data_IF_391791617578
#
_entry.id   IF_391791617578
#
_cell.length_a   1.000
_cell.length_b   1.000
_cell.length_c   1.000
_cell.angle_alpha   90.00
_cell.angle_beta   90.00
_cell.angle_gamma   90.00
#
_symmetry.space_group_name_H-M   'P 1'
#
loop_
_entity.id
_entity.type
_entity.pdbx_description
1 polymer ?
#
# COMPACT_ATOMS: atom_id res chain seq x y z
N UNK A 1 15.39 -41.18 77.55
CA UNK A 1 15.00 -42.76 77.93
C UNK A 1 13.17 -42.65 77.46
N UNK A 2 13.05 -43.77 76.83
CA UNK A 2 11.93 -43.72 75.75
C UNK A 2 11.62 -42.76 74.80
N UNK A 3 10.77 -43.29 73.91
CA UNK A 3 10.16 -44.33 72.90
C UNK A 3 9.59 -44.00 71.91
N UNK A 4 9.08 -44.70 70.89
CA UNK A 4 8.80 -44.93 69.26
C UNK A 4 7.95 -43.62 69.40
N UNK A 5 7.60 -43.25 68.38
CA UNK A 5 7.21 -43.95 66.72
C UNK A 5 5.89 -44.35 66.87
N UNK A 6 4.38 -44.12 66.10
CA UNK A 6 4.70 -43.74 64.57
C UNK A 6 4.01 -42.19 64.22
N UNK A 7 3.22 -41.91 62.99
CA UNK A 7 2.69 -42.17 62.10
C UNK A 7 2.96 -41.58 60.78
N UNK A 8 2.00 -42.36 59.71
CA UNK A 8 2.35 -41.60 58.30
C UNK A 8 1.24 -40.62 58.02
N UNK A 9 2.16 -39.93 57.07
CA UNK A 9 0.97 -39.37 56.10
C UNK A 9 1.46 -39.33 54.57
N UNK A 10 0.76 -39.05 53.80
CA UNK A 10 1.47 -38.97 52.37
C UNK A 10 0.90 -37.83 51.28
N UNK A 11 1.58 -36.60 51.14
CA UNK A 11 0.76 -35.64 50.56
C UNK A 11 1.79 -35.45 49.42
N UNK A 12 1.60 -35.52 48.35
CA UNK A 12 2.45 -35.81 47.06
C UNK A 12 1.59 -34.70 46.52
N UNK A 13 2.07 -33.48 46.72
CA UNK A 13 2.08 -32.04 46.04
C UNK A 13 2.22 -32.17 44.50
N UNK A 14 1.56 -32.56 43.33
CA UNK A 14 1.19 -32.64 42.49
C UNK A 14 1.17 -31.22 41.49
N UNK A 15 2.28 -30.39 41.31
CA UNK A 15 2.30 -29.21 40.65
C UNK A 15 1.86 -29.66 39.32
N UNK A 16 0.67 -29.92 39.07
CA UNK A 16 0.40 -29.68 37.79
C UNK A 16 0.25 -28.25 37.11
N UNK A 17 1.51 -27.95 36.86
CA UNK A 17 2.09 -27.10 35.93
C UNK A 17 1.04 -26.88 34.50
N UNK A 18 -0.17 -26.43 34.45
CA UNK A 18 -1.28 -25.89 33.62
C UNK A 18 -0.20 -24.58 32.27
N UNK A 19 0.52 -25.45 31.43
CA UNK A 19 1.34 -24.72 30.54
C UNK A 19 0.00 -24.74 29.76
N UNK A 20 -0.65 -23.21 29.83
CA UNK A 20 -1.16 -22.60 28.72
C UNK A 20 -0.75 -22.59 27.95
N UNK A 21 -0.70 -23.30 26.92
CA UNK A 21 -0.46 -23.11 25.05
C UNK A 21 -1.57 -22.37 25.02
N UNK A 22 -1.19 -20.60 25.01
CA UNK A 22 -1.82 -19.74 23.69
C UNK A 22 -2.24 -20.57 22.33
N UNK A 23 -3.48 -20.49 22.12
CA UNK A 23 -2.94 -20.49 20.41
C UNK A 23 -2.26 -19.73 20.03
N UNK A 24 -1.42 -19.65 19.02
CA UNK A 24 -0.55 -18.89 18.10
C UNK A 24 -1.98 -18.34 17.26
N UNK A 25 -2.16 -16.98 17.36
CA UNK A 25 -3.33 -16.49 16.68
C UNK A 25 -2.84 -16.46 14.58
N UNK A 26 -3.68 -17.92 13.94
CA UNK A 26 -3.44 -17.97 12.58
C UNK A 26 -2.25 -17.16 12.13
N UNK A 27 -1.28 -17.09 10.97
CA UNK A 27 -0.72 -16.54 10.86
C UNK A 27 -1.31 -15.16 9.54
N UNK A 28 -1.48 -13.97 9.62
CA UNK A 28 -2.25 -13.08 8.86
C UNK A 28 -2.49 -13.82 7.17
N UNK A 29 -3.36 -13.90 6.78
CA UNK A 29 -3.52 -14.29 5.71
C UNK A 29 -2.77 -13.96 4.33
N UNK A 30 -2.07 -13.96 3.79
CA UNK A 30 -1.00 -13.72 2.75
C UNK A 30 -1.65 -12.81 2.09
N UNK A 31 -1.58 -11.00 1.77
CA UNK A 31 -2.42 -10.51 1.55
C UNK A 31 -2.46 -11.01 0.12
N UNK A 32 -3.79 -11.37 -1.05
CA UNK A 32 -4.23 -11.86 -2.87
C UNK A 32 -2.91 -10.58 -3.05
N UNK A 33 -2.40 -11.07 -3.67
CA UNK A 33 -1.85 -10.16 -5.30
C UNK A 33 -2.51 -9.76 -6.24
N UNK A 34 -2.45 -8.61 -6.42
CA UNK A 34 -3.85 -8.28 -7.39
C UNK A 34 -3.30 -8.49 -8.77
N UNK A 35 -4.41 -8.91 -9.68
CA UNK A 35 -4.04 -9.34 -11.48
C UNK A 35 -3.22 -8.66 -11.75
N UNK A 36 -2.93 -7.47 -11.65
CA UNK A 36 -2.22 -6.50 -12.70
C UNK A 36 -0.61 -6.68 -11.93
N UNK A 37 -0.50 -7.03 -10.87
CA UNK A 37 0.95 -7.21 -10.13
C UNK A 37 1.15 -8.69 -10.85
N UNK A 38 0.34 -10.24 -10.59
CA UNK A 38 0.42 -11.09 -11.00
C UNK A 38 0.51 -11.41 -12.73
N UNK A 39 0.19 -10.39 -13.49
CA UNK A 39 0.25 -10.40 -14.60
C UNK A 39 1.52 -10.01 -14.80
N UNK A 40 1.90 -8.82 -14.79
CA UNK A 40 3.38 -8.26 -14.87
C UNK A 40 4.68 -9.40 -14.50
N UNK A 41 4.66 -10.06 -13.15
CA UNK A 41 5.39 -11.02 -12.71
C UNK A 41 5.47 -12.54 -13.50
N UNK A 42 4.22 -12.31 -14.29
CA UNK A 42 4.47 -13.70 -15.19
C UNK A 42 5.11 -13.31 -16.17
N UNK A 43 4.58 -12.14 -17.01
CA UNK A 43 5.23 -11.44 -17.74
C UNK A 43 6.94 -11.47 -18.00
N UNK A 44 7.95 -11.50 -17.21
CA UNK A 44 9.04 -11.63 -15.91
C UNK A 44 9.56 -10.52 -15.36
N UNK A 45 8.56 -9.46 -15.05
CA UNK A 45 9.32 -8.00 -14.18
C UNK A 45 8.93 -9.29 -12.88
N UNK A 46 9.61 -8.63 -12.27
CA UNK A 46 9.64 -9.77 -10.81
C UNK A 46 10.34 -8.76 -9.43
N UNK A 47 11.34 -8.12 -9.96
CA UNK A 47 12.30 -7.57 -8.64
C UNK A 47 11.56 -6.33 -7.86
N UNK A 48 10.65 -5.07 -9.28
CA UNK A 48 9.77 -4.62 -8.26
C UNK A 48 8.42 -5.12 -7.99
N UNK A 49 8.15 -6.58 -7.88
CA UNK A 49 6.82 -7.37 -7.44
C UNK A 49 6.02 -6.78 -6.17
N UNK A 50 7.01 -6.47 -5.03
CA UNK A 50 6.27 -6.31 -3.95
C UNK A 50 6.26 -4.73 -3.93
N UNK A 51 6.73 -3.62 -4.34
CA UNK A 51 7.01 -2.76 -4.57
C UNK A 51 4.95 -2.28 -5.35
N UNK A 52 5.16 -3.15 -5.88
CA UNK A 52 4.23 -2.85 -7.11
C UNK A 52 2.59 -3.16 -6.17
N UNK A 53 2.79 -4.53 -5.46
CA UNK A 53 1.42 -4.61 -4.61
C UNK A 53 1.07 -3.64 -4.03
N UNK A 54 2.09 -2.95 -3.01
CA UNK A 54 2.25 -1.90 -1.92
C UNK A 54 1.33 -0.82 -2.96
N UNK A 55 1.87 0.01 -4.15
CA UNK A 55 1.06 0.43 -4.86
C UNK A 55 -0.15 0.16 -5.15
N UNK A 56 -0.16 -1.03 -5.87
CA UNK A 56 -1.29 -1.54 -6.49
C UNK A 56 -2.73 -1.23 -5.33
N UNK A 57 -2.14 -1.64 -3.88
CA UNK A 57 -2.98 -1.88 -3.24
C UNK A 57 -3.34 -0.45 -2.85
N UNK A 58 -2.29 0.78 -2.92
CA UNK A 58 -2.93 2.28 -1.92
C UNK A 58 -3.61 2.68 -3.60
N UNK A 59 -3.89 2.44 -4.55
CA UNK A 59 -4.69 3.26 -5.38
C UNK A 59 -6.03 2.64 -5.94
N UNK A 60 -6.13 1.21 -5.59
CA UNK A 60 -7.16 0.49 -5.73
C UNK A 60 -7.19 -0.47 -4.30
N UNK A 61 -8.77 -0.26 -3.21
CA UNK A 61 -8.92 -1.20 -2.46
C UNK A 61 -9.13 -2.51 -2.55
N UNK A 62 -9.23 -3.07 -3.61
CA UNK A 62 -9.87 -3.95 -4.18
C UNK A 62 -9.55 -4.81 -5.21
N UNK A 63 -9.16 -5.67 -5.86
CA UNK A 63 -8.56 -6.38 -6.82
C UNK A 63 -9.56 -6.39 -7.73
N UNK A 64 -10.46 -5.74 -7.85
CA UNK A 64 -11.85 -5.65 -9.19
C UNK A 64 -11.54 -3.78 -9.85
N UNK A 65 -10.56 -4.35 -10.46
CA UNK A 65 -10.21 -2.87 -11.73
C UNK A 65 -9.88 -3.21 -12.80
N UNK A 66 -10.20 -2.61 -13.97
CA UNK A 66 -9.44 -2.86 -15.17
C UNK A 66 -8.43 -2.23 -15.32
N UNK A 67 -7.37 -2.58 -15.64
CA UNK A 67 -5.99 -2.36 -16.02
C UNK A 67 -5.42 -2.60 -17.58
N UNK A 68 -4.35 -1.76 -17.51
CA UNK A 68 -3.01 -2.28 -18.83
C UNK A 68 -1.90 -2.29 -17.95
N UNK A 69 -0.81 -3.13 -18.19
CA UNK A 69 0.34 -3.12 -18.31
C UNK A 69 0.95 -3.13 -19.44
N UNK A 70 1.96 -2.84 -19.14
CA UNK A 70 2.94 -1.93 -20.41
C UNK A 70 4.61 -2.63 -19.44
N UNK A 71 5.51 -2.98 -20.85
CA UNK A 71 6.92 -4.02 -19.92
C UNK A 71 7.64 -3.53 -21.58
N UNK A 72 8.77 -3.39 -21.03
CA UNK A 72 10.03 -4.23 -22.42
C UNK A 72 9.35 -5.46 -22.27
N UNK A 73 9.24 -6.18 -23.43
CA UNK A 73 9.07 -7.74 -24.13
C UNK A 73 10.54 -8.62 -24.20
N UNK A 74 11.76 -8.04 -23.72
CA UNK A 74 12.76 -8.61 -24.10
C UNK A 74 13.43 -8.54 -22.60
N UNK A 75 13.34 -7.62 -22.16
CA UNK A 75 14.08 -7.89 -20.62
C UNK A 75 12.88 -7.17 -19.85
N UNK A 76 12.26 -7.58 -19.40
CA UNK A 76 11.00 -7.28 -18.45
C UNK A 76 11.59 -6.74 -16.70
N UNK A 77 12.69 -7.83 -16.57
CA UNK A 77 13.30 -7.38 -15.29
C UNK A 77 14.40 -6.26 -14.61
N UNK A 78 14.82 -6.07 -15.78
CA UNK A 78 15.63 -4.69 -15.60
C UNK A 78 15.33 -3.20 -16.59
N UNK A 79 14.10 -3.20 -16.87
CA UNK A 79 13.38 -2.07 -17.44
C UNK A 79 12.42 -1.30 -16.37
N UNK A 80 11.76 -0.36 -16.95
CA UNK A 80 10.34 0.03 -16.27
C UNK A 80 9.62 -0.73 -17.29
N UNK A 81 8.33 -0.58 -15.88
CA UNK A 81 7.20 -1.18 -16.12
C UNK A 81 5.87 -0.69 -16.01
N UNK A 82 4.79 -0.23 -16.48
CA UNK A 82 3.41 0.70 -16.19
C UNK A 82 2.48 -0.02 -16.07
N UNK A 83 1.46 0.15 -14.69
CA UNK A 83 0.44 0.01 -14.84
C UNK A 83 -0.61 1.14 -15.17
N UNK A 84 -1.65 1.05 -15.37
CA UNK A 84 -2.87 1.86 -15.96
C UNK A 84 -3.90 1.50 -15.14
N UNK A 85 -4.49 2.00 -14.54
CA UNK A 85 -5.70 1.22 -13.84
C UNK A 85 -7.50 2.68 -14.13
N UNK A 86 -8.41 2.05 -13.69
CA UNK A 86 -9.34 3.20 -13.23
C UNK A 86 -10.12 2.65 -12.52
N UNK A 87 -10.83 3.01 -11.74
CA UNK A 87 -11.14 2.95 -10.52
C UNK A 87 -13.24 4.01 -10.46
N UNK A 88 -13.95 3.33 -10.25
CA UNK A 88 -15.51 3.62 -10.06
C UNK A 88 -15.39 3.72 -8.83
N UNK A 89 -16.37 5.43 -8.15
CA UNK A 89 -16.89 5.20 -6.69
C UNK A 89 -18.30 5.80 -7.54
N UNK A 90 -19.42 6.15 -6.33
CA UNK A 90 -20.76 6.35 -6.04
C UNK A 90 -20.76 7.82 -6.27
N UNK A 91 -19.38 8.75 -5.97
CA UNK A 91 -19.36 10.14 -6.47
C UNK A 91 -18.72 10.84 -7.46
N UNK A 92 -17.45 9.93 -8.24
CA UNK A 92 -16.98 9.82 -9.21
C UNK A 92 -16.20 8.98 -9.65
N UNK A 93 -14.84 9.40 -10.73
CA UNK A 93 -14.02 7.92 -11.00
C UNK A 93 -12.70 8.50 -10.75
N UNK A 94 -11.91 7.56 -11.10
CA UNK A 94 -10.43 7.84 -11.18
C UNK A 94 -9.46 6.87 -12.48
N UNK A 95 -8.40 7.71 -12.80
CA UNK A 95 -7.69 7.10 -13.50
C UNK A 95 -5.88 7.01 -12.76
N UNK A 96 -5.51 6.08 -12.52
CA UNK A 96 -4.08 5.83 -12.09
C UNK A 96 -3.04 5.15 -13.25
N UNK A 97 -1.61 6.07 -12.77
CA UNK A 97 -0.54 5.49 -13.84
C UNK A 97 0.65 5.33 -12.59
N UNK A 98 0.80 4.01 -12.66
CA UNK A 98 2.19 3.90 -11.71
C UNK A 98 3.29 3.17 -13.09
N UNK A 99 4.22 4.10 -13.37
CA UNK A 99 5.38 3.26 -13.26
C UNK A 99 6.42 3.11 -12.46
N UNK A 100 7.52 1.99 -12.83
CA UNK A 100 8.21 1.28 -11.47
C UNK A 100 9.51 1.17 -12.40
N UNK A 101 10.81 1.10 -11.99
CA UNK A 101 12.10 0.75 -12.35
C UNK A 101 12.70 0.13 -11.40
N UNK A 102 13.19 -0.89 -11.63
CA UNK A 102 14.91 -1.34 -10.61
C UNK A 102 15.79 -0.57 -11.00
N UNK A 103 16.17 -0.51 -9.40
CA UNK A 103 17.47 0.49 -9.28
C UNK A 103 18.90 -1.00 -9.75
N UNK A 104 19.98 -0.03 -10.31
CA UNK A 104 21.16 -1.14 -9.78
C UNK A 104 21.79 -1.78 -8.58
N UNK A 105 21.02 -1.55 -7.42
CA UNK A 105 21.38 -1.45 -6.01
C UNK A 105 19.99 -2.62 -5.50
N UNK A 106 19.32 -3.25 -6.65
CA UNK A 106 18.09 -4.25 -5.81
C UNK A 106 17.23 -3.36 -5.77
N UNK A 107 16.78 -1.98 -5.04
CA UNK A 107 15.99 -1.19 -4.28
C UNK A 107 14.79 -0.88 -6.49
N UNK A 108 13.51 -0.55 -5.99
CA UNK A 108 12.75 -0.46 -6.77
C UNK A 108 12.33 1.54 -6.46
N UNK A 109 12.65 2.24 -7.79
CA UNK A 109 12.21 3.29 -7.45
C UNK A 109 10.52 3.76 -8.08
N UNK A 110 9.67 4.04 -8.10
CA UNK A 110 8.00 4.30 -8.73
C UNK A 110 7.51 6.05 -8.57
N UNK A 111 7.36 5.68 -9.76
CA UNK A 111 6.43 7.76 -10.04
C UNK A 111 4.81 7.05 -10.24
N UNK A 112 4.05 8.11 -9.65
CA UNK A 112 2.74 7.56 -10.40
C UNK A 112 2.19 9.09 -10.21
N UNK A 113 1.40 8.81 -11.06
CA UNK A 113 0.02 10.18 -11.23
C UNK A 113 -1.41 9.49 -11.13
N UNK A 114 -2.49 10.00 -10.08
CA UNK A 114 -3.63 9.24 -10.20
C UNK A 114 -4.58 10.81 -10.18
N UNK A 115 -5.49 10.96 -11.52
CA UNK A 115 -6.56 11.94 -11.47
C UNK A 115 -7.61 11.81 -11.05
N UNK A 116 -8.23 11.99 -10.35
CA UNK A 116 -10.10 12.13 -9.89
C UNK A 116 -10.79 13.10 -10.98
N UNK A 117 -12.25 12.63 -10.68
CA UNK A 117 -12.94 13.53 -11.65
C UNK A 117 -14.60 13.01 -10.14
N UNK A 118 -14.50 14.11 -9.00
CA UNK A 118 -15.19 13.62 -8.37
C UNK A 118 -16.20 14.87 -8.32
N UNK A 119 -17.66 14.87 -8.12
CA UNK A 119 -18.70 15.88 -8.15
C UNK A 119 -18.98 17.03 -7.29
N UNK A 120 -18.27 16.69 -5.89
CA UNK A 120 -18.24 17.62 -4.98
C UNK A 120 -16.93 18.81 -5.11
N UNK A 121 -16.87 19.78 -4.29
CA UNK A 121 -16.59 21.03 -4.94
C UNK A 121 -15.06 21.17 -4.26
N UNK A 122 -14.18 21.45 -5.20
CA UNK A 122 -12.21 21.14 -4.96
C UNK A 122 -12.29 22.36 -3.39
N UNK A 123 -13.12 23.31 -3.11
CA UNK A 123 -13.13 23.58 -1.73
C UNK A 123 -13.14 23.19 -0.86
N UNK A 124 -14.59 21.88 -1.11
CA UNK A 124 -15.06 21.00 0.11
C UNK A 124 -13.98 19.67 -0.12
N UNK A 125 -13.34 19.41 -0.65
CA UNK A 125 -12.59 18.34 -0.52
C UNK A 125 -11.41 19.23 0.03
N UNK A 126 -10.64 20.07 -0.24
CA UNK A 126 -9.35 20.96 0.40
C UNK A 126 -9.86 20.65 2.16
N UNK A 127 -11.12 21.05 2.39
CA UNK A 127 -11.53 21.44 3.64
C UNK A 127 -12.15 19.68 4.67
N UNK A 128 -12.20 18.86 3.74
CA UNK A 128 -12.95 17.17 4.54
C UNK A 128 -11.40 16.35 3.98
N UNK A 129 -11.35 15.95 2.47
CA UNK A 129 -10.51 14.55 2.30
C UNK A 129 -8.78 14.85 2.29
N UNK A 130 -8.36 15.88 1.98
CA UNK A 130 -7.15 16.83 1.97
C UNK A 130 -6.97 18.21 3.04
N UNK A 131 -7.26 18.24 4.16
CA UNK A 131 -7.68 19.12 5.13
C UNK A 131 -6.19 19.07 5.92
N UNK A 132 -5.73 17.71 5.70
CA UNK A 132 -4.31 18.24 6.37
C UNK A 132 -2.60 18.33 5.13
N UNK A 133 -3.25 17.87 4.10
CA UNK A 133 -2.35 18.49 2.75
C UNK A 133 -2.43 20.11 3.07
N UNK A 134 -0.68 20.05 3.18
CA UNK A 134 -0.59 21.69 3.23
C UNK A 134 -0.16 22.45 2.05
N UNK A 135 -0.10 23.57 1.47
CA UNK A 135 0.53 24.45 0.22
C UNK A 135 1.97 23.83 0.36
N UNK A 136 2.67 24.34 -0.92
CA UNK A 136 4.04 24.15 -0.79
C UNK A 136 4.55 24.90 -2.02
N UNK A 137 3.90 24.73 -3.17
CA UNK A 137 4.37 25.68 -3.80
C UNK A 137 3.31 25.75 -4.81
N UNK A 138 3.67 26.77 -5.71
CA UNK A 138 2.12 26.74 -6.93
C UNK A 138 3.25 26.69 -8.69
N UNK A 139 2.34 26.09 -9.28
CA UNK A 139 2.26 25.64 -10.26
C UNK A 139 1.88 26.58 -11.69
N UNK A 140 2.39 28.12 -11.76
CA UNK A 140 1.68 28.97 -12.46
C UNK A 140 1.25 29.67 -11.72
N UNK A 141 -0.51 29.43 -11.59
CA UNK A 141 -1.51 29.51 -11.32
C UNK A 141 -2.35 28.57 -10.28
N UNK A 142 -1.78 27.53 -10.19
CA UNK A 142 -2.00 26.23 -9.64
C UNK A 142 -1.81 25.72 -8.60
N UNK A 143 -1.66 26.15 -6.96
CA UNK A 143 -1.70 25.44 -5.94
C UNK A 143 -1.56 23.91 -5.96
N UNK A 144 -0.05 23.81 -5.45
CA UNK A 144 0.21 22.34 -5.38
C UNK A 144 0.27 22.30 -3.79
N UNK A 145 -0.64 21.29 -3.09
CA UNK A 145 -0.22 20.54 -1.93
C UNK A 145 0.39 19.29 -1.64
N UNK A 146 0.99 19.48 -0.23
CA UNK A 146 1.97 18.49 0.35
C UNK A 146 1.21 17.42 0.24
N UNK A 147 1.57 15.60 0.35
CA UNK A 147 1.05 15.00 1.43
C UNK A 147 1.53 14.70 2.43
N UNK A 148 0.92 14.85 3.90
CA UNK A 148 1.08 15.07 5.00
C UNK A 148 2.12 13.92 5.76
N UNK A 149 2.16 12.55 4.71
CA UNK A 149 3.26 11.16 4.81
C UNK A 149 4.55 11.39 4.36
N UNK A 150 4.39 12.76 3.35
CA UNK A 150 5.45 12.20 2.52
C UNK A 150 5.50 13.45 1.40
N UNK A 151 6.55 14.11 1.58
CA UNK A 151 7.42 15.21 0.75
C UNK A 151 8.34 15.16 -0.26
N UNK A 152 7.19 13.74 -0.95
CA UNK A 152 7.16 13.18 -2.43
C UNK A 152 6.47 13.12 -3.38
N UNK A 153 5.26 13.22 -2.64
CA UNK A 153 3.81 13.11 -3.04
C UNK A 153 3.09 14.69 -3.07
N UNK A 154 2.57 15.11 -4.39
CA UNK A 154 1.86 16.61 -4.41
C UNK A 154 -0.01 16.41 -4.59
N UNK A 155 -1.05 17.09 -4.30
CA UNK A 155 -1.68 17.13 -4.75
C UNK A 155 -2.26 18.39 -5.52
N UNK A 156 -3.13 18.98 -6.95
CA UNK A 156 -3.61 19.76 -7.43
C UNK A 156 -4.93 19.38 -7.60
N UNK A 157 -5.86 20.93 -7.61
CA UNK A 157 -7.47 20.63 -7.40
C UNK A 157 -7.74 21.92 -8.67
N UNK A 158 -8.18 21.55 -9.35
CA UNK A 158 -9.37 22.36 -10.55
C UNK A 158 -10.28 22.38 -10.61
N UNK A 159 -10.89 23.02 -10.61
CA UNK A 159 -12.48 23.15 -10.49
C UNK A 159 -13.09 23.39 -11.97
N UNK A 160 -13.88 22.18 -12.05
CA UNK A 160 -14.70 21.69 -13.49
C UNK A 160 -16.32 21.98 -13.52
N UNK A 161 -16.88 22.54 -14.74
CA UNK A 161 -17.97 22.69 -14.15
C UNK A 161 -19.19 21.48 -13.90
N UNK A 162 -18.90 20.20 -13.46
CA UNK A 162 -19.34 18.84 -12.61
C UNK A 162 -18.63 18.85 -11.42
N UNK A 163 -17.96 19.90 -10.94
CA UNK A 163 -17.15 19.41 -9.66
C UNK A 163 -15.63 19.58 -9.26
N UNK A 164 -14.85 19.18 -8.99
CA UNK A 164 -13.57 19.24 -9.14
C UNK A 164 -13.00 17.45 -9.80
N UNK A 165 -11.72 17.97 -10.38
CA UNK A 165 -10.32 17.19 -10.84
C UNK A 165 -9.61 17.69 -9.82
N UNK A 166 -9.39 16.37 -9.27
CA UNK A 166 -7.87 16.28 -8.27
C UNK A 166 -6.67 15.52 -9.05
N UNK A 167 -5.95 15.80 -8.96
CA UNK A 167 -4.61 15.55 -9.74
C UNK A 167 -3.96 15.05 -8.53
N UNK A 168 -2.98 13.85 -8.04
CA UNK A 168 -2.44 13.51 -7.36
C UNK A 168 -0.81 13.04 -8.07
N UNK A 169 0.10 13.69 -7.91
CA UNK A 169 1.03 12.82 -8.45
C UNK A 169 2.42 12.45 -7.29
N UNK A 170 3.32 12.00 -7.42
CA UNK A 170 4.36 11.37 -6.78
C UNK A 170 5.77 10.96 -6.96
N UNK A 171 7.10 10.45 -6.12
CA UNK A 171 7.92 9.55 -6.41
C UNK A 171 7.57 8.93 -5.07
N UNK A 172 7.78 7.38 -5.22
CA UNK A 172 8.30 6.65 -4.04
C UNK A 172 9.53 5.76 -4.01
N UNK A 173 10.04 5.63 -2.98
CA UNK A 173 11.46 4.80 -3.10
C UNK A 173 11.46 3.73 -2.15
N UNK A 174 11.43 2.54 -2.88
CA UNK A 174 11.28 0.91 -2.52
C UNK A 174 12.93 0.58 -1.95
N UNK A 175 13.34 0.02 -0.70
CA UNK A 175 14.74 -0.45 -0.60
C UNK A 175 13.88 -1.84 -0.91
N UNK A 176 15.63 -2.21 -1.04
CA UNK A 176 15.67 -4.19 -1.50
C UNK A 176 15.09 -4.83 -0.51
N UNK A 177 14.31 -5.86 -1.45
CA UNK A 177 13.69 -6.60 -0.43
C UNK A 177 14.57 -8.01 0.23
N UNK A 178 15.16 -7.32 1.69
CA UNK A 178 15.30 -8.45 2.62
C UNK A 178 14.89 -9.93 2.26
N UNK A 179 15.78 -11.17 1.78
CA UNK A 179 15.46 -12.37 1.87
C UNK A 179 15.93 -12.87 3.23
#
# INVERSE_FOLDING_TARGET
MRALIPLISCSILSLCALTQARAEDPPPAALQEHRSVTALKTAGAKQCGQALQAMTGVLNSEDDYPYLNTWNQEDPNRHAVMTISTTAYADGSSIAAVGMSPTTAGSCDASFAQVFLLRETCARLRETSFKDWKHYADLGTTPLHEDPTSSSVVAAFVSTQEGCLVFKAGLLFFPPVQR
#
